data_IF_150900516842
#
_entry.id   IF_150900516842
#
_cell.length_a   1.000
_cell.length_b   1.000
_cell.length_c   1.000
_cell.angle_alpha   90.00
_cell.angle_beta   90.00
_cell.angle_gamma   90.00
#
_symmetry.space_group_name_H-M   'P 1'
#
loop_
_entity.id
_entity.type
_entity.pdbx_description
1 polymer ?
#
# COMPACT_ATOMS: atom_id res chain seq x y z
N UNK A 1 -43.97 -50.55 36.80
CA UNK A 1 -42.20 -50.55 36.36
C UNK A 1 -42.07 -49.38 35.06
N UNK A 2 -41.19 -48.83 34.91
CA UNK A 2 -41.14 -47.65 34.78
C UNK A 2 -40.98 -46.92 33.27
N UNK A 3 -41.68 -45.77 33.11
CA UNK A 3 -41.84 -44.83 31.97
C UNK A 3 -40.26 -44.51 31.75
N UNK A 4 -39.75 -45.73 30.94
CA UNK A 4 -38.30 -45.15 30.39
C UNK A 4 -38.70 -44.44 28.89
N UNK A 5 -39.64 -44.95 28.27
CA UNK A 5 -39.93 -44.33 26.79
C UNK A 5 -40.48 -42.52 26.81
N UNK A 6 -40.65 -42.06 27.59
CA UNK A 6 -41.03 -40.96 27.61
C UNK A 6 -39.69 -40.00 27.80
N UNK A 7 -39.02 -40.88 28.93
CA UNK A 7 -37.61 -40.16 28.98
C UNK A 7 -36.95 -39.91 28.02
N UNK A 8 -36.29 -41.27 27.17
CA UNK A 8 -36.05 -41.62 26.10
C UNK A 8 -36.14 -40.09 24.39
N UNK A 9 -37.79 -40.35 24.35
CA UNK A 9 -38.15 -39.40 23.23
C UNK A 9 -38.14 -37.84 23.73
N UNK A 10 -37.64 -37.47 25.24
CA UNK A 10 -37.71 -36.21 25.64
C UNK A 10 -36.05 -35.90 25.46
N UNK A 11 -35.15 -36.93 25.82
CA UNK A 11 -33.32 -36.94 25.53
C UNK A 11 -33.34 -36.48 24.05
N UNK A 12 -33.73 -37.42 22.92
CA UNK A 12 -33.86 -37.31 22.06
C UNK A 12 -34.29 -35.67 21.30
N UNK A 13 -35.22 -35.60 21.58
CA UNK A 13 -35.87 -33.84 21.17
C UNK A 13 -34.83 -32.92 21.75
N UNK A 14 -34.57 -32.76 23.22
CA UNK A 14 -33.13 -32.17 23.67
C UNK A 14 -31.91 -32.07 22.84
N UNK A 15 -31.75 -33.54 22.45
CA UNK A 15 -30.82 -33.83 21.56
C UNK A 15 -30.58 -33.15 20.29
N UNK A 16 -31.76 -32.86 19.63
CA UNK A 16 -32.01 -32.51 18.18
C UNK A 16 -32.38 -31.03 18.31
N UNK A 17 -32.88 -30.31 19.23
CA UNK A 17 -33.35 -28.68 19.58
C UNK A 17 -31.65 -28.60 20.17
N UNK A 18 -30.67 -29.30 20.88
CA UNK A 18 -29.06 -28.50 21.28
C UNK A 18 -28.28 -29.39 19.92
N UNK A 19 -28.53 -29.89 18.69
CA UNK A 19 -27.76 -29.95 17.73
C UNK A 19 -28.13 -29.11 16.43
N UNK A 20 -29.38 -28.27 16.65
CA UNK A 20 -30.06 -27.08 15.52
C UNK A 20 -29.58 -26.08 16.27
N UNK A 21 -28.68 -25.98 17.69
CA UNK A 21 -28.05 -24.90 18.60
C UNK A 21 -26.59 -24.89 18.06
N UNK A 22 -26.00 -25.59 17.17
CA UNK A 22 -24.72 -25.59 16.97
C UNK A 22 -24.04 -25.40 15.13
N UNK A 23 -25.58 -24.22 14.73
CA UNK A 23 -24.72 -23.84 14.09
C UNK A 23 -23.57 -22.47 14.72
N UNK A 24 -22.54 -23.17 13.97
CA UNK A 24 -21.12 -21.98 13.77
C UNK A 24 -21.76 -20.84 13.42
N UNK A 25 -21.70 -19.83 14.71
CA UNK A 25 -21.93 -18.88 13.79
C UNK A 25 -21.23 -18.32 12.54
N UNK A 26 -21.77 -18.31 11.83
CA UNK A 26 -21.43 -18.46 10.46
C UNK A 26 -21.05 -17.13 10.58
N UNK A 27 -19.40 -16.18 10.44
CA UNK A 27 -19.56 -14.81 10.73
C UNK A 27 -19.81 -14.21 9.32
N UNK A 28 -20.57 -13.66 8.80
CA UNK A 28 -20.78 -12.35 7.59
C UNK A 28 -19.53 -11.81 6.98
N UNK A 29 -18.57 -12.50 6.79
CA UNK A 29 -17.13 -12.16 5.48
C UNK A 29 -17.33 -11.13 4.88
N UNK A 30 -18.52 -10.99 3.76
CA UNK A 30 -18.72 -10.15 3.15
C UNK A 30 -19.04 -8.70 4.10
N UNK A 31 -19.79 -8.86 5.21
CA UNK A 31 -19.69 -7.54 5.54
C UNK A 31 -18.70 -6.89 6.45
N UNK A 32 -17.43 -8.06 7.12
CA UNK A 32 -16.44 -7.60 7.59
C UNK A 32 -15.95 -7.08 6.30
N UNK A 33 -15.44 -7.46 5.01
CA UNK A 33 -14.70 -7.08 3.88
C UNK A 33 -14.96 -5.14 3.48
N UNK A 34 -16.66 -5.73 3.66
CA UNK A 34 -17.23 -4.20 3.01
C UNK A 34 -16.60 -2.79 4.02
N UNK A 35 -16.97 -3.46 5.36
CA UNK A 35 -16.19 -2.57 6.86
C UNK A 35 -14.72 -2.48 6.81
N UNK A 36 -14.22 -3.60 5.83
CA UNK A 36 -12.78 -2.80 6.27
C UNK A 36 -12.25 -2.07 4.98
N UNK A 37 -12.86 -2.15 3.59
CA UNK A 37 -12.56 -1.36 2.93
C UNK A 37 -13.31 0.15 3.22
N UNK A 38 -14.20 -0.01 3.68
CA UNK A 38 -14.85 1.61 5.06
C UNK A 38 -13.66 2.27 5.38
N UNK A 39 -12.69 1.36 5.83
CA UNK A 39 -11.57 1.99 7.03
C UNK A 39 -10.65 2.63 5.95
N UNK A 40 -10.28 2.25 4.98
CA UNK A 40 -9.18 2.85 3.72
C UNK A 40 -9.89 4.17 3.57
N UNK A 41 -11.33 4.40 3.06
CA UNK A 41 -11.52 5.54 2.73
C UNK A 41 -11.63 6.30 4.05
N UNK A 42 -12.43 5.98 5.12
CA UNK A 42 -11.93 6.81 6.71
C UNK A 42 -10.85 7.37 6.91
N UNK A 43 -9.27 6.33 6.27
CA UNK A 43 -8.39 7.15 6.38
C UNK A 43 -7.63 8.02 5.52
N UNK A 44 -8.42 8.46 4.09
CA UNK A 44 -7.65 9.39 3.19
C UNK A 44 -7.64 10.60 3.73
N UNK A 45 -6.05 10.84 3.26
CA UNK A 45 -6.13 12.68 3.53
C UNK A 45 -5.89 13.45 2.28
N UNK A 46 -6.03 14.50 2.13
CA UNK A 46 -6.39 15.15 1.07
C UNK A 46 -7.80 15.91 0.58
N UNK A 47 -7.94 15.82 -0.72
CA UNK A 47 -9.47 16.56 -1.06
C UNK A 47 -9.81 15.17 -1.58
N UNK A 48 -10.72 14.93 -0.90
CA UNK A 48 -12.48 13.27 -0.41
C UNK A 48 -12.78 13.78 -1.98
N UNK A 49 -13.21 12.13 -2.51
CA UNK A 49 -13.95 12.58 -3.76
C UNK A 49 -15.89 12.57 -3.20
N UNK A 50 -16.46 13.21 -3.89
CA UNK A 50 -17.68 13.65 -3.63
C UNK A 50 -18.96 12.19 -3.26
N UNK A 51 -18.08 11.70 -3.87
CA UNK A 51 -18.69 10.04 -4.04
C UNK A 51 -18.27 8.99 -2.91
N UNK A 52 -17.63 9.59 -1.73
CA UNK A 52 -17.08 8.31 -0.73
C UNK A 52 -18.31 8.18 0.09
N UNK A 53 -18.17 6.78 0.38
CA UNK A 53 -18.68 6.61 1.38
C UNK A 53 -18.89 7.07 2.88
N UNK A 54 -17.73 7.22 3.59
CA UNK A 54 -17.46 8.08 4.92
C UNK A 54 -17.81 9.20 4.56
N UNK A 55 -18.90 9.88 5.10
CA UNK A 55 -19.67 11.10 5.19
C UNK A 55 -19.02 11.87 6.24
N UNK A 56 -18.39 11.29 7.43
CA UNK A 56 -18.27 12.46 8.68
C UNK A 56 -16.76 12.92 8.80
N UNK A 57 -15.93 12.31 7.48
CA UNK A 57 -14.79 12.68 6.95
C UNK A 57 -14.80 14.04 6.19
N UNK A 58 -13.94 14.95 6.01
CA UNK A 58 -13.99 16.53 5.57
C UNK A 58 -12.18 16.14 4.45
N UNK A 59 -12.17 17.17 3.63
CA UNK A 59 -10.86 17.48 3.28
C UNK A 59 -9.82 17.83 4.18
N UNK A 60 -8.62 17.04 4.68
CA UNK A 60 -7.15 17.33 5.03
C UNK A 60 -6.17 17.83 4.30
N UNK A 61 -5.36 18.02 5.46
CA UNK A 61 -3.94 18.15 4.77
C UNK A 61 -3.77 18.78 3.51
N UNK A 62 -4.26 19.76 2.75
CA UNK A 62 -4.63 20.20 1.76
C UNK A 62 -3.15 21.43 1.26
N UNK A 63 -2.19 21.58 1.87
CA UNK A 63 -0.91 21.95 1.89
C UNK A 63 0.11 21.15 2.03
N UNK A 64 -0.22 19.87 2.01
CA UNK A 64 1.01 19.02 2.42
C UNK A 64 2.25 18.98 1.16
N UNK A 65 3.37 19.15 1.74
CA UNK A 65 4.67 19.40 0.17
C UNK A 65 4.78 20.62 0.05
N UNK A 66 3.72 21.62 0.60
CA UNK A 66 3.86 23.12 -0.34
C UNK A 66 5.27 23.93 0.45
N UNK A 67 5.65 23.89 1.76
CA UNK A 67 6.53 24.33 2.19
C UNK A 67 7.92 23.76 1.66
N UNK A 68 7.83 22.65 0.96
CA UNK A 68 8.83 21.99 0.19
C UNK A 68 8.65 21.85 -1.25
N UNK A 69 7.66 22.82 -1.91
CA UNK A 69 7.62 22.96 -3.34
C UNK A 69 6.87 21.83 -4.32
N UNK A 70 6.71 21.04 -3.32
CA UNK A 70 5.89 20.03 -4.46
C UNK A 70 4.40 19.87 -4.16
N UNK A 71 3.47 18.96 -4.55
CA UNK A 71 2.30 18.69 -4.17
C UNK A 71 2.15 17.20 -3.68
N UNK A 72 2.22 16.90 -2.38
CA UNK A 72 1.99 16.07 -1.33
C UNK A 72 0.61 15.76 -1.28
N UNK A 73 0.04 16.27 -1.78
CA UNK A 73 -1.64 16.16 -0.97
C UNK A 73 -2.25 14.75 -1.36
N UNK A 74 -2.83 13.93 -1.17
CA UNK A 74 -3.17 12.72 -1.06
C UNK A 74 -3.04 11.75 0.25
N UNK A 75 -3.06 10.61 -0.18
CA UNK A 75 -2.38 9.11 0.34
C UNK A 75 -3.32 8.84 1.94
N UNK A 76 -2.85 8.30 2.81
CA UNK A 76 -3.54 7.52 3.58
C UNK A 76 -2.58 8.27 5.10
N UNK A 77 -3.76 8.81 6.18
CA UNK A 77 -3.15 8.54 7.46
C UNK A 77 -2.62 7.33 7.98
N UNK A 78 -1.72 6.96 8.67
CA UNK A 78 -1.12 5.56 8.97
C UNK A 78 -2.17 5.03 10.37
N UNK A 79 -2.26 5.59 11.33
CA UNK A 79 -3.07 4.93 12.23
C UNK A 79 -4.22 5.88 12.39
N UNK A 80 -4.46 5.94 14.01
CA UNK A 80 -5.47 7.23 15.01
C UNK A 80 -4.61 8.44 14.47
N UNK A 81 -3.51 8.56 14.09
CA UNK A 81 -2.59 10.06 13.89
C UNK A 81 -2.91 10.34 12.50
N UNK A 82 -1.91 11.46 11.82
CA UNK A 82 -2.60 12.23 11.02
C UNK A 82 -0.59 12.44 10.07
N UNK A 83 -0.08 11.78 10.75
CA UNK A 83 1.43 11.71 10.28
C UNK A 83 1.06 10.68 8.99
N UNK A 84 1.63 10.72 7.62
CA UNK A 84 1.85 9.76 6.08
C UNK A 84 2.78 8.86 6.74
N UNK A 85 3.21 8.02 7.26
CA UNK A 85 4.46 7.44 6.90
C UNK A 85 4.61 6.66 5.60
N UNK A 86 5.04 6.77 4.82
CA UNK A 86 5.56 5.91 3.85
C UNK A 86 5.41 4.06 3.36
N UNK A 87 6.41 3.71 4.32
CA UNK A 87 6.93 2.15 4.33
C UNK A 87 5.32 1.84 4.68
N UNK A 88 4.67 1.90 5.57
CA UNK A 88 3.45 1.06 6.14
C UNK A 88 2.47 1.80 5.04
N UNK A 89 2.55 2.62 4.69
CA UNK A 89 1.35 2.98 3.86
C UNK A 89 2.05 1.68 2.09
N UNK A 90 3.42 2.47 2.35
CA UNK A 90 3.91 1.45 0.97
C UNK A 90 3.26 -0.19 1.18
N UNK A 91 3.61 -0.81 2.13
CA UNK A 91 3.27 -2.37 2.46
C UNK A 91 1.66 -2.87 2.29
N UNK A 92 0.92 -1.76 2.76
CA UNK A 92 -0.84 -1.34 2.39
C UNK A 92 -1.06 -1.75 1.15
N UNK A 93 -0.56 -1.30 0.66
CA UNK A 93 -0.62 -0.92 -1.15
C UNK A 93 -0.14 -2.27 -2.07
N UNK A 94 0.66 -2.62 -1.24
CA UNK A 94 0.94 -3.92 -1.68
C UNK A 94 0.49 -5.62 -1.56
N UNK A 95 -0.34 -5.37 -0.44
CA UNK A 95 -1.34 -6.44 0.45
C UNK A 95 -2.50 -6.19 -0.43
N UNK A 96 -3.07 -4.75 -0.21
CA UNK A 96 -3.84 -4.98 -0.95
C UNK A 96 -4.14 -5.56 -2.34
N UNK A 97 -3.50 -5.24 -3.25
CA UNK A 97 -2.99 -5.03 -4.81
C UNK A 97 -2.85 -6.68 -4.51
N UNK A 98 -2.07 -7.54 -3.45
CA UNK A 98 -1.52 -9.23 -3.55
C UNK A 98 -3.33 -9.33 -3.73
N UNK A 99 -3.80 -9.15 -2.58
CA UNK A 99 -5.18 -9.63 -1.97
C UNK A 99 -6.45 -9.55 -3.36
N UNK A 100 -6.26 -8.60 -4.14
CA UNK A 100 -6.98 -8.97 -4.99
C UNK A 100 -6.61 -9.40 -6.22
N UNK A 101 -5.35 -9.65 -6.58
CA UNK A 101 -4.90 -10.50 -7.38
C UNK A 101 -4.78 -12.32 -7.36
N UNK A 102 -4.85 -11.95 -5.82
CA UNK A 102 -5.35 -13.37 -5.29
C UNK A 102 -6.90 -14.05 -5.40
N UNK A 103 -7.79 -13.29 -4.86
CA UNK A 103 -9.05 -13.37 -4.65
C UNK A 103 -10.28 -12.31 -5.24
N UNK A 104 -9.77 -11.60 -6.64
CA UNK A 104 -10.20 -10.81 -7.24
C UNK A 104 -11.73 -11.56 -7.36
N UNK A 105 -12.42 -12.44 -7.75
CA UNK A 105 -13.23 -13.10 -7.96
C UNK A 105 -14.06 -13.45 -6.31
N UNK A 106 -13.72 -13.78 -5.64
CA UNK A 106 -14.56 -13.62 -4.52
C UNK A 106 -14.62 -12.21 -3.99
N UNK A 107 -13.91 -11.23 -3.75
CA UNK A 107 -14.06 -9.59 -3.87
C UNK A 107 -15.27 -9.12 -4.57
N UNK A 108 -15.34 -8.96 -6.16
CA UNK A 108 -15.69 -9.19 -7.19
C UNK A 108 -17.42 -9.66 -7.05
N UNK A 109 -17.49 -11.09 -6.42
CA UNK A 109 -18.88 -11.88 -5.61
C UNK A 109 -19.00 -10.96 -4.83
N UNK A 110 -18.51 -10.60 -3.92
CA UNK A 110 -19.18 -9.46 -2.86
C UNK A 110 -19.55 -8.07 -3.18
N UNK A 111 -19.38 -7.67 -4.44
CA UNK A 111 -19.75 -6.23 -5.14
C UNK A 111 -18.65 -5.63 -4.83
N UNK A 112 -17.33 -5.75 -4.24
CA UNK A 112 -16.07 -4.62 -3.46
C UNK A 112 -15.40 -4.51 -4.16
N UNK A 113 -14.83 -5.04 -5.49
CA UNK A 113 -13.93 -4.88 -6.10
C UNK A 113 -13.73 -3.41 -6.57
N UNK A 114 -14.63 -2.68 -6.97
CA UNK A 114 -14.59 -1.19 -7.06
C UNK A 114 -14.01 -0.22 -6.32
N UNK A 115 -14.27 -0.86 -4.87
CA UNK A 115 -14.10 0.30 -3.80
C UNK A 115 -12.40 -0.61 -3.59
N UNK A 116 -12.02 -1.60 -3.62
CA UNK A 116 -10.63 -2.30 -3.36
C UNK A 116 -9.74 -1.45 -4.20
N UNK A 117 -10.05 -1.53 -5.72
CA UNK A 117 -9.52 -0.79 -7.01
C UNK A 117 -8.96 0.77 -6.96
N UNK A 118 -10.36 1.32 -5.85
CA UNK A 118 -10.26 2.77 -5.45
C UNK A 118 -9.69 2.99 -4.12
N UNK A 119 -9.51 1.99 -3.03
CA UNK A 119 -8.18 1.96 -1.99
C UNK A 119 -7.14 1.61 -2.68
N UNK A 120 -6.70 0.79 -4.04
CA UNK A 120 -5.10 0.85 -4.23
C UNK A 120 -4.73 1.81 -4.75
N UNK A 121 -5.95 2.76 -5.82
CA UNK A 121 -5.40 3.77 -6.91
C UNK A 121 -5.46 5.17 -5.64
N UNK A 122 -5.49 5.51 -4.60
CA UNK A 122 -5.69 6.34 -3.52
C UNK A 122 -4.11 6.72 -3.53
N UNK A 123 -4.02 5.48 -2.93
CA UNK A 123 -2.28 5.41 -2.42
C UNK A 123 -1.21 5.04 -3.73
N UNK A 124 -1.37 4.59 -4.58
CA UNK A 124 -0.43 4.89 -6.09
C UNK A 124 -0.85 6.01 -6.36
N UNK A 125 -1.68 7.11 -6.46
CA UNK A 125 -2.27 8.39 -7.01
C UNK A 125 -0.92 8.98 -5.90
N UNK A 126 -0.91 8.60 -4.74
CA UNK A 126 0.42 9.70 -3.73
C UNK A 126 1.91 9.20 -4.00
N UNK A 127 1.60 8.37 -4.55
CA UNK A 127 3.47 7.75 -4.95
C UNK A 127 3.67 7.87 -6.29
N UNK A 128 3.21 8.35 -6.93
CA UNK A 128 3.08 8.90 -8.12
C UNK A 128 3.63 10.44 -7.78
N UNK A 129 2.79 10.80 -6.76
CA UNK A 129 3.38 12.59 -6.49
C UNK A 129 4.62 12.65 -6.18
N UNK A 130 4.59 11.42 -4.71
CA UNK A 130 5.61 11.60 -3.71
C UNK A 130 7.11 11.01 -4.51
N UNK A 131 7.24 10.39 -6.01
CA UNK A 131 7.95 10.34 -6.80
C UNK A 131 8.32 11.36 -7.76
N UNK A 132 8.89 12.18 -6.80
CA UNK A 132 8.96 13.25 -7.89
C UNK A 132 10.14 13.84 -9.21
N UNK A 133 11.34 13.07 -8.58
CA UNK A 133 12.76 13.13 -9.43
C UNK A 133 13.13 11.31 -9.26
N UNK A 134 13.85 10.64 -10.12
CA UNK A 134 14.50 9.23 -10.35
C UNK A 134 15.11 9.32 -8.90
N UNK A 135 15.57 9.66 -8.23
CA UNK A 135 16.47 9.42 -7.01
C UNK A 135 15.92 10.30 -5.66
N UNK A 136 14.86 10.77 -5.82
CA UNK A 136 13.92 10.93 -4.97
C UNK A 136 12.22 10.87 -4.54
N UNK A 137 12.65 10.19 -3.49
CA UNK A 137 10.83 9.65 -2.67
C UNK A 137 10.44 10.44 -1.43
N UNK A 138 9.56 11.37 -1.57
CA UNK A 138 9.18 11.87 -0.21
C UNK A 138 8.51 10.98 0.32
N UNK A 139 9.00 10.02 1.61
CA UNK A 139 8.60 8.94 2.62
C UNK A 139 8.05 9.32 3.96
N UNK A 140 7.45 10.86 4.13
CA UNK A 140 6.83 11.07 5.41
C UNK A 140 6.48 12.62 4.70
N UNK A 141 5.07 13.08 5.45
CA UNK A 141 4.46 13.91 5.79
C UNK A 141 3.92 13.88 7.36
N UNK A 142 4.88 15.13 7.92
CA UNK A 142 3.85 15.38 9.16
C UNK A 142 5.27 14.78 10.18
N UNK A 143 5.20 15.57 11.44
CA UNK A 143 6.06 15.66 12.30
C UNK A 143 5.29 14.57 13.61
N UNK A 144 5.83 13.80 13.77
CA UNK A 144 5.30 12.41 14.80
C UNK A 144 4.91 13.03 15.66
N UNK A 145 5.74 13.71 17.05
CA UNK A 145 6.12 14.44 18.45
C UNK A 145 5.14 15.19 18.19
N UNK A 146 4.82 16.43 17.07
CA UNK A 146 3.97 17.65 17.32
C UNK A 146 2.77 16.87 17.13
N UNK A 147 2.17 16.04 15.85
CA UNK A 147 1.20 14.97 15.69
C UNK A 147 0.70 14.49 16.69
N UNK A 148 1.08 13.78 17.34
CA UNK A 148 0.88 12.63 18.90
C UNK A 148 0.37 13.74 19.91
N UNK A 149 0.71 14.58 20.49
CA UNK A 149 0.74 15.67 21.32
C UNK A 149 -0.59 16.03 20.86
N UNK A 150 -1.24 15.97 19.66
CA UNK A 150 -2.24 17.18 19.37
C UNK A 150 -3.60 16.00 19.15
N UNK A 151 -4.87 16.14 20.16
CA UNK A 151 -5.78 15.05 19.81
C UNK A 151 -6.44 16.63 18.96
N UNK A 152 -6.91 16.04 17.32
CA UNK A 152 -7.97 16.78 16.55
C UNK A 152 -8.08 16.13 15.70
N UNK A 153 -9.13 16.82 14.90
CA UNK A 153 -9.23 16.07 13.59
C UNK A 153 -8.45 16.60 12.49
N UNK A 154 -8.46 15.25 11.48
CA UNK A 154 -7.41 15.91 10.48
C UNK A 154 -7.97 17.24 9.64
N UNK A 155 -9.12 17.25 9.49
CA UNK A 155 -9.81 18.99 8.91
C UNK A 155 -9.49 20.15 9.95
N UNK A 156 -8.96 20.15 10.74
CA UNK A 156 -8.41 21.15 11.68
C UNK A 156 -7.08 21.21 12.49
N UNK A 157 -5.87 20.50 11.27
CA UNK A 157 -4.93 19.95 11.96
C UNK A 157 -4.29 21.71 11.72
N UNK A 158 -3.14 21.75 12.90
CA UNK A 158 -2.76 22.75 13.39
C UNK A 158 -0.88 22.26 13.82
N UNK A 159 -0.59 20.98 13.71
CA UNK A 159 0.43 20.74 14.21
C UNK A 159 1.73 21.01 12.52
N UNK A 160 2.51 21.07 12.52
CA UNK A 160 3.62 21.14 11.56
C UNK A 160 3.47 19.26 10.63
N UNK A 161 3.10 19.80 9.57
CA UNK A 161 2.92 19.23 7.97
C UNK A 161 4.52 19.31 7.37
N UNK A 162 5.79 19.09 8.20
CA UNK A 162 6.98 18.91 7.39
C UNK A 162 6.95 17.59 6.47
N UNK A 163 7.13 17.90 4.81
CA UNK A 163 7.70 16.73 4.33
C UNK A 163 9.14 15.94 4.58
N UNK A 164 9.41 14.90 4.33
CA UNK A 164 10.89 14.13 4.12
C UNK A 164 10.96 13.60 3.10
N UNK A 165 12.00 13.36 2.62
CA UNK A 165 12.20 12.54 1.60
C UNK A 165 14.05 11.94 2.03
N UNK A 166 13.71 10.36 1.12
CA UNK A 166 15.14 9.92 1.05
C UNK A 166 15.75 10.42 -0.76
N UNK A 167 16.94 10.27 -0.75
CA UNK A 167 17.68 10.76 -1.99
C UNK A 167 18.86 9.91 -2.04
N UNK A 168 19.73 10.38 -3.34
CA UNK A 168 20.93 9.67 -3.06
C UNK A 168 22.00 9.68 -1.90
N UNK A 169 22.08 10.84 -1.51
CA UNK A 169 22.97 11.15 -0.52
C UNK A 169 22.06 11.11 1.06
N UNK A 170 21.02 10.87 1.21
CA UNK A 170 20.53 10.20 2.38
C UNK A 170 19.58 9.08 1.55
N UNK A 171 19.62 7.77 1.56
CA UNK A 171 18.99 6.62 0.85
C UNK A 171 18.20 5.78 1.73
N UNK A 172 17.35 5.51 1.52
CA UNK A 172 16.09 4.60 1.63
C UNK A 172 15.58 3.08 1.35
N UNK A 173 16.77 2.50 0.76
CA UNK A 173 16.68 0.66 -0.11
C UNK A 173 14.68 0.09 0.47
N UNK A 174 14.59 0.06 1.90
CA UNK A 174 13.47 -0.55 2.19
C UNK A 174 12.37 0.26 1.76
N UNK A 175 11.94 1.45 2.11
CA UNK A 175 10.42 1.95 1.71
C UNK A 175 10.61 2.47 0.43
N UNK A 176 12.04 2.72 -0.57
CA UNK A 176 12.09 2.83 -2.04
C UNK A 176 11.38 1.24 -2.58
N UNK A 177 12.21 0.23 -2.07
CA UNK A 177 11.69 -0.87 -2.80
C UNK A 177 10.01 -1.20 -2.31
N UNK A 178 9.48 -1.18 -1.36
CA UNK A 178 8.54 -1.27 -1.21
C UNK A 178 7.79 -0.74 -1.59
N UNK A 179 8.22 0.82 -2.42
CA UNK A 179 7.06 1.24 -2.59
C UNK A 179 6.98 1.13 -4.44
N UNK A 180 8.57 0.56 -4.80
CA UNK A 180 8.17 0.04 -5.83
C UNK A 180 7.42 -1.37 -6.12
N UNK A 181 7.43 -2.40 -4.85
CA UNK A 181 6.79 -3.65 -4.63
C UNK A 181 5.11 -2.99 -5.09
N UNK A 182 4.44 -2.03 -4.12
CA UNK A 182 3.57 -1.56 -4.44
C UNK A 182 2.91 -0.87 -5.20
N UNK A 183 3.60 -0.31 -6.47
CA UNK A 183 3.58 -0.12 -7.56
C UNK A 183 3.40 -1.13 -8.70
N UNK A 184 4.35 -2.02 -8.67
CA UNK A 184 4.41 -3.03 -9.58
C UNK A 184 3.26 -3.86 -9.14
N UNK A 185 2.67 -4.67 -7.93
CA UNK A 185 1.74 -5.08 -7.73
C UNK A 185 0.25 -4.92 -8.46
N UNK A 186 -0.08 -3.28 -7.96
CA UNK A 186 -0.84 -2.59 -8.48
C UNK A 186 -0.91 -2.33 -9.86
N UNK A 187 0.07 -2.44 -10.56
CA UNK A 187 0.31 -2.28 -12.01
C UNK A 187 -0.40 -3.55 -12.42
N UNK A 188 -0.54 -4.98 -12.03
CA UNK A 188 -0.62 -5.86 -12.60
C UNK A 188 -2.28 -5.95 -12.42
N UNK A 189 -2.85 -5.46 -10.98
CA UNK A 189 -4.25 -5.40 -10.80
C UNK A 189 -4.78 -4.94 -11.75
N UNK A 190 -4.62 -3.47 -12.36
CA UNK A 190 -4.63 -2.54 -13.17
C UNK A 190 -5.12 -2.79 -14.68
N UNK A 191 -4.14 -3.78 -14.82
CA UNK A 191 -3.99 -3.93 -16.05
C UNK A 191 -5.15 -5.50 -16.19
N UNK A 192 -5.42 -6.22 -15.38
CA UNK A 192 -6.08 -7.38 -15.25
C UNK A 192 -7.46 -7.02 -15.17
N UNK A 193 -7.53 -5.75 -14.42
CA UNK A 193 -9.08 -4.84 -14.04
C UNK A 193 -9.75 -4.45 -15.12
N UNK A 194 -8.97 -4.27 -16.63
CA UNK A 194 -9.50 -4.15 -18.11
C UNK A 194 -11.03 -3.33 -17.91
N UNK A 195 -10.65 -2.30 -17.75
CA UNK A 195 -11.79 -1.40 -17.87
C UNK A 195 -11.88 -0.27 -18.90
N UNK A 196 -10.40 -0.21 -20.05
CA UNK A 196 -10.74 0.57 -21.21
C UNK A 196 -8.69 0.90 -21.25
N UNK A 197 -8.77 1.83 -21.88
CA UNK A 197 -7.42 2.56 -22.39
C UNK A 197 -6.91 3.52 -21.68
N UNK A 198 -7.61 3.89 -20.84
CA UNK A 198 -6.82 4.65 -19.23
C UNK A 198 -6.74 3.64 -18.41
N UNK A 199 -6.96 2.65 -17.91
CA UNK A 199 -6.35 1.53 -16.99
C UNK A 199 -4.84 0.84 -17.37
N UNK A 200 -4.92 1.03 -18.73
CA UNK A 200 -3.57 0.64 -19.61
C UNK A 200 -2.58 1.44 -19.39
N UNK A 201 -2.99 2.82 -19.73
CA UNK A 201 -2.10 4.14 -19.23
C UNK A 201 -1.58 4.26 -18.13
N UNK A 202 -2.56 3.82 -17.25
CA UNK A 202 -2.28 3.72 -15.21
C UNK A 202 -1.86 3.20 -15.03
N UNK A 203 -1.60 1.18 -15.62
CA UNK A 203 -1.00 0.48 -15.40
C UNK A 203 0.60 0.34 -15.65
N UNK A 204 1.26 1.11 -17.42
CA UNK A 204 2.14 1.23 -17.57
C UNK A 204 2.88 2.78 -16.88
N UNK A 205 2.06 3.81 -16.22
CA UNK A 205 2.26 4.64 -15.41
C UNK A 205 3.39 4.09 -14.30
N UNK A 206 2.30 3.47 -13.17
CA UNK A 206 2.67 2.66 -12.12
C UNK A 206 4.11 1.67 -12.48
N UNK A 207 3.71 0.62 -13.49
CA UNK A 207 5.31 0.19 -13.68
C UNK A 207 6.35 0.82 -14.03
N UNK A 208 6.57 2.14 -14.81
CA UNK A 208 7.29 3.11 -14.93
C UNK A 208 7.54 3.49 -13.12
N UNK A 209 6.74 4.17 -12.83
CA UNK A 209 7.45 4.23 -11.25
C UNK A 209 8.37 3.19 -10.40
N UNK A 210 8.05 2.06 -10.45
CA UNK A 210 8.59 0.89 -10.09
C UNK A 210 10.38 0.57 -10.16
N UNK A 211 10.05 0.49 -11.62
CA UNK A 211 11.31 -0.14 -12.22
C UNK A 211 12.62 0.15 -12.62
N UNK A 212 13.04 -0.72 -12.96
CA UNK A 212 14.88 -0.08 -12.88
C UNK A 212 15.04 0.44 -14.36
N UNK A 213 15.73 1.39 -14.91
CA UNK A 213 16.29 1.94 -16.25
C UNK A 213 16.91 0.85 -16.83
N UNK A 214 16.39 0.48 -18.03
CA UNK A 214 17.27 0.04 -18.94
C UNK A 214 18.54 0.77 -19.36
N UNK A 215 19.55 -0.06 -18.74
CA UNK A 215 20.92 0.17 -19.41
C UNK A 215 20.83 -0.63 -20.88
N UNK A 216 20.43 0.07 -21.80
CA UNK A 216 20.96 -0.36 -23.25
C UNK A 216 22.61 -0.07 -23.78
N UNK A 217 23.61 -1.24 -22.88
CA UNK A 217 24.65 -0.88 -23.37
C UNK A 217 24.93 -1.44 -24.46
N UNK A 218 25.38 -0.66 -25.95
CA UNK A 218 26.71 0.21 -26.39
C UNK A 218 26.15 0.87 -27.64
N UNK A 219 26.36 2.20 -27.93
CA UNK A 219 26.21 2.90 -29.69
C UNK A 219 25.18 3.17 -29.68
N UNK A 220 24.36 4.77 -28.89
CA UNK A 220 23.62 5.33 -30.39
C UNK A 220 23.50 7.00 -29.16
N UNK A 221 23.65 7.62 -30.70
CA UNK A 221 23.80 9.51 -29.63
C UNK A 221 22.43 9.82 -29.15
N UNK A 222 23.09 11.17 -28.12
CA UNK A 222 22.96 11.94 -27.39
C UNK A 222 21.67 12.41 -27.77
N UNK A 223 19.98 11.86 -28.06
CA UNK A 223 19.16 12.88 -28.03
C UNK A 223 17.58 12.09 -27.85
N UNK A 224 16.63 12.01 -26.40
CA UNK A 224 15.39 11.41 -26.31
C UNK A 224 15.78 10.29 -25.57
N UNK A 225 16.25 10.90 -24.72
CA UNK A 225 15.62 9.45 -23.09
C UNK A 225 14.98 10.34 -21.83
N UNK A 226 14.12 10.86 -22.22
CA UNK A 226 13.03 11.49 -21.12
C UNK A 226 12.40 9.73 -20.47
N UNK A 227 12.42 10.30 -18.98
CA UNK A 227 11.56 9.21 -18.57
C UNK A 227 12.27 7.48 -18.49
N UNK A 228 12.89 8.03 -17.28
CA UNK A 228 13.52 6.41 -16.87
C UNK A 228 12.93 6.59 -15.58
N UNK A 229 12.12 5.79 -15.02
CA UNK A 229 11.50 5.77 -13.33
C UNK A 229 12.21 4.46 -12.83
N UNK A 230 12.01 3.91 -11.65
CA UNK A 230 14.02 4.54 -11.05
C UNK A 230 13.54 3.91 -9.50
N UNK A 231 12.48 3.31 -8.72
CA UNK A 231 12.66 3.18 -7.49
C UNK A 231 13.29 1.97 -6.96
N UNK A 232 13.17 1.11 -7.72
CA UNK A 232 14.25 -0.43 -7.33
C UNK A 232 15.03 0.18 -7.49
N UNK A 233 15.80 1.22 -8.79
CA UNK A 233 17.23 0.68 -9.44
C UNK A 233 17.78 2.07 -8.22
N UNK A 234 16.46 2.59 -7.48
CA UNK A 234 17.70 3.77 -6.35
C UNK A 234 17.68 3.06 -5.21
N UNK A 235 16.77 2.34 -4.46
CA UNK A 235 16.84 1.84 -3.27
C UNK A 235 18.06 0.39 -3.54
N UNK A 236 18.12 0.11 -4.30
CA UNK A 236 19.30 -0.84 -4.47
C UNK A 236 20.42 -0.51 -5.25
N UNK A 237 20.93 1.06 -6.26
CA UNK A 237 21.70 1.53 -6.33
C UNK A 237 22.24 2.30 -5.07
N UNK A 238 21.49 2.82 -4.57
CA UNK A 238 22.21 3.87 -3.06
C UNK A 238 21.92 2.65 -1.85
N UNK A 239 22.12 2.18 -1.34
CA UNK A 239 22.00 1.07 -0.24
C UNK A 239 22.11 1.92 1.12
N UNK A 240 21.10 1.84 1.69
CA UNK A 240 20.93 2.58 3.29
C UNK A 240 19.80 2.37 3.84
N UNK A 241 19.71 2.66 5.27
CA UNK A 241 18.36 2.77 5.88
C UNK A 241 17.52 3.97 5.88
N UNK A 242 16.24 4.14 5.49
CA UNK A 242 15.80 5.25 5.51
C UNK A 242 15.67 5.45 6.79
N UNK A 243 15.48 5.25 8.16
CA UNK A 243 15.47 6.16 9.21
C UNK A 243 16.82 6.43 9.67
N UNK A 244 18.21 6.06 9.09
CA UNK A 244 19.26 6.65 9.59
C UNK A 244 19.26 7.96 8.71
N UNK A 245 18.12 8.27 7.21
CA UNK A 245 18.10 9.54 6.50
C UNK A 245 17.26 10.55 6.83
N UNK A 246 16.06 9.70 7.44
CA UNK A 246 14.70 10.22 7.81
C UNK A 246 14.73 10.31 9.21
N UNK A 247 15.44 10.58 10.34
CA UNK A 247 15.34 9.85 11.30
C UNK A 247 14.19 10.25 12.26
N UNK A 248 13.60 11.03 12.12
CA UNK A 248 12.14 11.45 12.90
C UNK A 248 10.94 10.44 13.01
N UNK A 249 11.38 9.33 11.74
CA UNK A 249 10.95 8.15 11.78
C UNK A 249 11.32 6.99 13.00
N UNK A 250 12.03 7.07 13.54
CA UNK A 250 13.18 6.26 14.23
C UNK A 250 12.14 5.68 15.77
N UNK A 251 11.54 6.60 16.10
CA UNK A 251 10.17 6.02 17.28
C UNK A 251 8.81 5.77 16.47
N UNK A 252 8.96 5.66 15.64
CA UNK A 252 7.18 4.91 14.82
C UNK A 252 7.46 3.78 14.06
N UNK A 253 8.59 4.06 12.67
CA UNK A 253 8.89 2.86 11.92
C UNK A 253 10.30 2.49 11.14
N UNK A 254 11.14 2.23 12.44
CA UNK A 254 12.19 2.17 12.33
C UNK A 254 12.88 0.70 11.20
N UNK A 255 13.48 1.02 10.02
CA UNK A 255 14.41 -0.35 9.46
C UNK A 255 14.66 -1.31 10.87
N UNK A 256 13.83 -2.51 10.88
CA UNK A 256 14.53 -3.44 11.61
C UNK A 256 15.19 -4.26 11.27
N UNK A 257 14.07 -5.09 10.36
CA UNK A 257 15.46 -5.97 9.44
C UNK A 257 15.88 -5.49 8.44
N UNK A 258 16.29 -4.54 8.23
CA UNK A 258 17.10 -3.64 7.12
C UNK A 258 16.40 -3.43 6.00
N UNK A 259 16.99 -3.72 4.91
CA UNK A 259 16.49 -3.60 3.49
C UNK A 259 16.48 -4.86 2.43
N UNK A 260 17.18 -5.88 2.93
CA UNK A 260 17.48 -7.01 1.65
C UNK A 260 16.15 -8.12 1.92
N UNK A 261 15.08 -7.67 2.61
CA UNK A 261 13.66 -8.21 2.71
C UNK A 261 12.82 -7.88 1.99
N UNK A 262 12.75 -6.14 1.52
CA UNK A 262 12.39 -5.41 0.59
C UNK A 262 12.83 -5.24 -0.79
N UNK A 263 14.29 -5.29 -1.04
CA UNK A 263 15.01 -5.85 -2.43
C UNK A 263 14.22 -6.88 -2.91
N UNK A 264 14.70 -8.28 -2.23
CA UNK A 264 13.99 -9.29 -2.57
C UNK A 264 12.26 -9.33 -2.95
N UNK A 265 11.81 -8.82 -1.83
CA UNK A 265 10.13 -8.30 -2.39
C UNK A 265 9.77 -7.74 -3.17
N UNK A 266 10.44 -6.55 -3.59
CA UNK A 266 10.35 -5.73 -4.69
C UNK A 266 10.79 -6.63 -6.35
N UNK A 267 11.67 -6.81 -6.27
CA UNK A 267 11.69 -7.96 -7.45
C UNK A 267 11.39 -8.72 -8.01
N UNK A 268 10.39 -9.80 -6.86
CA UNK A 268 9.67 -10.43 -6.92
C UNK A 268 8.53 -10.32 -7.54
N UNK A 269 8.26 -9.00 -7.32
CA UNK A 269 6.48 -8.28 -7.89
C UNK A 269 7.12 -7.84 -9.40
N UNK A 270 8.11 -7.21 -9.13
CA UNK A 270 8.95 -6.67 -10.55
C UNK A 270 8.61 -7.97 -11.54
N UNK A 271 9.36 -9.30 -11.43
CA UNK A 271 9.31 -9.89 -12.00
C UNK A 271 8.33 -10.33 -12.61
N UNK A 272 6.92 -10.77 -11.27
CA UNK A 272 5.80 -10.90 -11.98
C UNK A 272 4.74 -10.08 -12.50
N UNK A 273 4.99 -8.69 -12.13
CA UNK A 273 4.61 -7.45 -13.21
C UNK A 273 5.13 -7.27 -14.84
N UNK A 274 6.47 -7.97 -15.10
CA UNK A 274 6.51 -7.92 -16.52
C UNK A 274 7.50 -8.87 -16.94
N UNK A 275 7.65 -10.04 -16.20
CA UNK A 275 7.87 -11.04 -16.83
C UNK A 275 9.84 -11.42 -17.33
N UNK A 276 10.33 -10.36 -16.60
CA UNK A 276 11.85 -9.95 -17.10
C UNK A 276 12.48 -10.64 -16.03
N UNK A 277 13.66 -12.07 -16.18
CA UNK A 277 14.41 -12.60 -15.53
C UNK A 277 15.51 -11.93 -14.72
N UNK A 278 15.47 -10.77 -15.40
CA UNK A 278 16.97 -10.15 -14.61
C UNK A 278 16.37 -9.49 -12.72
N UNK A 279 14.92 -9.59 -12.55
CA UNK A 279 14.72 -9.61 -11.72
C UNK A 279 14.77 -10.76 -10.81
N UNK A 280 14.32 -12.10 -11.18
CA UNK A 280 14.68 -13.02 -10.84
C UNK A 280 15.89 -14.01 -10.23
N UNK A 281 17.01 -13.38 -11.61
CA UNK A 281 18.31 -13.59 -11.28
C UNK A 281 18.95 -12.95 -10.00
N UNK A 282 18.44 -11.59 -9.90
CA UNK A 282 18.59 -10.59 -8.50
C UNK A 282 18.07 -11.22 -7.39
N UNK A 283 17.02 -11.94 -7.39
CA UNK A 283 16.51 -12.50 -5.75
C UNK A 283 17.83 -13.97 -5.86
N UNK A 284 18.42 -14.81 -6.38
CA UNK A 284 19.19 -15.43 -5.76
C UNK A 284 20.62 -14.91 -5.81
N UNK A 285 21.27 -13.64 -5.93
CA UNK A 285 22.01 -12.75 -5.41
C UNK A 285 21.80 -12.03 -4.25
N UNK A 286 20.38 -11.87 -3.73
CA UNK A 286 20.25 -11.00 -2.78
C UNK A 286 20.08 -12.67 -1.67
N UNK A 287 19.36 -13.74 -1.83
CA UNK A 287 19.91 -14.99 -1.14
C UNK A 287 20.33 -15.52 -0.69
N UNK A 288 21.95 -15.16 -1.61
CA UNK A 288 23.19 -15.80 -1.42
C UNK A 288 23.82 -14.90 -0.44
N UNK A 289 23.46 -13.58 0.33
CA UNK A 289 23.91 -12.55 1.23
C UNK A 289 23.23 -12.76 2.38
N UNK A 290 21.68 -13.33 2.36
CA UNK A 290 20.78 -13.66 3.41
C UNK A 290 21.57 -14.87 4.26
#
# INVERSE_FOLDING_TARGET
>A
MSDVSGRFVLVAAVFMATATAMAAAVHDYGEALSKSLLYFEAQRSGRLPYNQRVRWRGHSGLTDGLEQGVDLVGGYYDAGDHVKFGLPMAFTITMLSWSVLEYGEEIAGAGELAHALHAIKWGTDYFIKAHTHPTVLWTQVGDGDSDHYCWQRPEDMTTSRRAYKVDAENPGSEVAAETAAAMAAASIVFRRAGGGAGDAHYAHLLLHHAQQARRRSRSLPLARKKGKSLLFEFGDKYRGRYDESVEVVKNYYPSSSGYNDELLWAALWLHRATGRREYLDYTDDIIGVL
#
